data_IF_214486681353
#
_entry.id   IF_214486681353
#
_cell.length_a   1.000
_cell.length_b   1.000
_cell.length_c   1.000
_cell.angle_alpha   90.00
_cell.angle_beta   90.00
_cell.angle_gamma   90.00
#
_symmetry.space_group_name_H-M   'P 1'
#
loop_
_entity.id
_entity.type
_entity.pdbx_description
1 polymer ?
#
# COMPACT_ATOMS: atom_id res chain seq x y z
N UNK A 1 -22.31 23.36 -34.06
CA UNK A 1 -20.75 23.45 -33.22
C UNK A 1 -21.34 22.40 -31.73
N UNK A 2 -20.47 21.54 -32.10
CA UNK A 2 -19.87 20.12 -31.56
C UNK A 2 -20.18 20.60 -29.83
N UNK A 3 -21.70 19.83 -28.82
CA UNK A 3 -22.04 19.93 -27.33
C UNK A 3 -20.68 18.77 -26.41
N UNK A 4 -20.06 18.31 -27.42
CA UNK A 4 -18.96 17.58 -26.77
C UNK A 4 -17.32 18.31 -26.57
N UNK A 5 -17.56 19.51 -27.26
CA UNK A 5 -15.82 20.19 -27.20
C UNK A 5 -16.12 20.46 -26.19
N UNK A 6 -17.37 21.29 -25.68
CA UNK A 6 -17.81 22.33 -24.57
C UNK A 6 -17.37 21.35 -23.01
N UNK A 7 -18.11 19.88 -22.77
CA UNK A 7 -17.70 18.97 -22.26
C UNK A 7 -16.36 18.67 -21.76
N UNK A 8 -15.41 18.31 -23.07
CA UNK A 8 -14.38 17.99 -22.47
C UNK A 8 -13.40 19.18 -21.73
N UNK A 9 -13.67 20.39 -22.55
CA UNK A 9 -13.10 21.43 -21.87
C UNK A 9 -13.70 22.17 -20.59
N UNK A 10 -14.42 21.98 -20.19
CA UNK A 10 -14.99 22.06 -18.87
C UNK A 10 -14.44 20.47 -17.92
N UNK A 11 -14.38 19.34 -18.44
CA UNK A 11 -13.69 18.34 -17.76
C UNK A 11 -12.00 18.73 -17.21
N UNK A 12 -11.69 19.59 -18.53
CA UNK A 12 -10.03 19.48 -17.93
C UNK A 12 -9.86 20.50 -17.31
N UNK A 13 -10.19 22.13 -17.52
CA UNK A 13 -10.24 23.08 -16.42
C UNK A 13 -10.72 22.38 -15.28
N UNK A 14 -12.21 21.90 -14.90
CA UNK A 14 -12.21 21.29 -13.45
C UNK A 14 -11.48 20.29 -13.01
N UNK A 15 -10.10 19.54 -13.72
CA UNK A 15 -9.20 18.63 -12.93
C UNK A 15 -7.90 19.22 -12.73
N UNK A 16 -7.17 20.19 -13.72
CA UNK A 16 -6.57 21.09 -13.49
C UNK A 16 -6.63 22.24 -12.49
N UNK A 17 -7.77 22.57 -12.26
CA UNK A 17 -8.37 23.60 -10.69
C UNK A 17 -7.84 22.87 -9.58
N UNK A 18 -8.58 21.80 -9.57
CA UNK A 18 -8.53 20.32 -8.32
C UNK A 18 -7.42 19.55 -7.96
N UNK A 19 -6.35 19.47 -8.94
CA UNK A 19 -5.10 19.50 -8.78
C UNK A 19 -4.26 20.80 -8.46
N UNK A 20 -4.34 21.55 -8.46
CA UNK A 20 -4.16 22.85 -8.26
C UNK A 20 -4.31 23.19 -6.54
N UNK A 21 -5.54 22.91 -6.43
CA UNK A 21 -6.06 22.69 -5.11
C UNK A 21 -5.12 22.19 -4.47
N UNK A 22 -5.44 20.66 -4.60
CA UNK A 22 -5.13 19.34 -4.05
C UNK A 22 -3.57 20.01 -3.15
N UNK A 23 -2.29 20.55 -4.53
CA UNK A 23 -1.11 21.03 -4.46
C UNK A 23 -1.08 21.99 -3.27
N UNK A 24 -2.17 22.93 -3.31
CA UNK A 24 -1.88 24.02 -2.31
C UNK A 24 -2.43 23.48 -1.14
N UNK A 25 -3.23 22.48 -0.41
CA UNK A 25 -3.55 21.95 0.22
C UNK A 25 -2.53 21.24 0.87
N UNK A 26 -1.37 20.29 0.36
CA UNK A 26 -0.77 19.48 0.59
C UNK A 26 0.39 20.59 1.03
N UNK A 27 0.74 21.49 0.46
CA UNK A 27 1.69 22.59 0.79
C UNK A 27 1.71 23.18 2.04
N UNK A 28 0.41 23.25 2.75
CA UNK A 28 0.42 24.21 3.72
C UNK A 28 -0.01 22.92 5.17
N UNK A 29 -0.03 20.68 4.96
CA UNK A 29 0.02 20.35 5.70
C UNK A 29 1.42 20.66 6.94
N UNK A 30 0.93 20.37 8.29
CA UNK A 30 2.06 19.96 9.27
C UNK A 30 2.96 18.56 8.60
N UNK A 31 4.09 19.26 8.30
CA UNK A 31 5.51 18.44 7.80
C UNK A 31 6.18 17.71 9.25
N UNK A 32 6.66 16.46 9.19
CA UNK A 32 7.85 16.11 9.83
C UNK A 32 8.81 14.99 9.23
N UNK A 33 9.94 15.09 9.79
CA UNK A 33 10.92 14.53 8.96
C UNK A 33 10.75 13.02 9.47
N UNK A 34 10.26 11.88 8.38
CA UNK A 34 9.88 10.61 8.62
C UNK A 34 11.62 9.72 9.15
N UNK A 35 11.50 8.90 10.03
CA UNK A 35 12.15 8.04 10.03
C UNK A 35 13.05 7.27 8.78
N UNK A 36 12.26 7.20 7.41
CA UNK A 36 12.41 7.17 6.30
C UNK A 36 12.86 8.26 5.47
N UNK A 37 13.57 7.98 4.15
CA UNK A 37 13.91 8.53 3.17
C UNK A 37 12.78 9.76 2.56
N UNK A 38 11.49 10.08 3.57
CA UNK A 38 10.55 10.70 2.68
C UNK A 38 9.81 11.20 3.73
N UNK A 39 9.44 12.69 3.51
CA UNK A 39 8.73 13.24 4.51
C UNK A 39 7.15 13.08 4.51
N UNK A 40 7.19 13.47 5.86
CA UNK A 40 5.68 12.33 6.38
C UNK A 40 4.63 13.92 6.60
N UNK A 41 3.42 13.94 6.45
CA UNK A 41 2.15 14.82 6.49
C UNK A 41 1.15 14.59 7.50
N UNK A 42 0.44 15.61 8.33
CA UNK A 42 -0.41 15.49 9.06
C UNK A 42 -1.62 15.62 8.32
N UNK A 43 -2.46 14.43 7.43
CA UNK A 43 -3.64 14.27 7.08
C UNK A 43 -4.87 13.82 7.73
N UNK A 44 -5.63 14.25 7.91
CA UNK A 44 -7.76 13.96 8.12
C UNK A 44 -6.81 13.50 9.72
N UNK A 45 -5.93 14.13 10.29
CA UNK A 45 -5.94 13.27 11.97
C UNK A 45 -4.30 12.05 12.22
N UNK A 46 -3.72 11.81 10.43
CA UNK A 46 -2.51 10.59 10.69
C UNK A 46 -1.93 11.24 10.23
N UNK A 47 -0.60 10.49 10.40
CA UNK A 47 0.72 10.97 9.98
C UNK A 47 0.60 9.63 8.48
N UNK A 48 1.27 10.27 7.71
CA UNK A 48 1.17 9.28 5.99
C UNK A 48 2.64 10.53 5.06
N UNK A 49 3.51 8.89 4.83
CA UNK A 49 4.36 9.41 3.45
C UNK A 49 3.43 10.63 2.85
N UNK A 50 4.44 11.89 2.02
CA UNK A 50 3.80 12.68 1.06
C UNK A 50 3.20 11.48 0.20
N UNK A 51 3.73 11.07 -0.17
CA UNK A 51 2.98 10.22 -1.84
C UNK A 51 2.19 9.85 -1.78
N UNK A 52 1.65 9.44 -0.74
CA UNK A 52 0.10 8.62 -0.84
C UNK A 52 -0.78 9.16 -0.49
N UNK A 53 -0.67 11.16 -0.24
CA UNK A 53 -1.54 11.81 0.21
C UNK A 53 -3.06 12.10 -1.23
N UNK A 54 -1.84 12.13 -2.54
CA UNK A 54 -2.55 12.39 -3.64
C UNK A 54 -3.01 11.32 -4.35
N UNK A 55 -2.80 9.54 -3.89
CA UNK A 55 -3.21 8.70 -4.28
C UNK A 55 -4.39 8.50 -2.93
N UNK A 56 -4.24 9.32 -1.77
CA UNK A 56 -5.63 8.79 -0.82
C UNK A 56 -6.54 10.10 -1.31
N UNK A 57 -6.27 11.08 -1.26
CA UNK A 57 -7.36 12.12 -2.47
C UNK A 57 -8.37 11.54 -3.57
N UNK A 58 -7.54 11.19 -4.21
CA UNK A 58 -8.42 10.60 -5.28
C UNK A 58 -9.15 9.47 -4.95
N UNK A 59 -8.33 8.62 -4.04
CA UNK A 59 -9.50 7.40 -3.52
C UNK A 59 -10.88 7.92 -2.88
N UNK A 60 -10.43 8.78 -2.26
CA UNK A 60 -11.58 9.64 -1.52
C UNK A 60 -12.58 9.82 -2.44
N UNK A 61 -12.06 10.81 -3.56
CA UNK A 61 -13.29 10.90 -4.39
C UNK A 61 -13.74 10.38 -5.88
N UNK A 62 -12.94 9.47 -6.11
CA UNK A 62 -13.48 8.62 -7.03
C UNK A 62 -13.49 7.24 -6.93
N UNK A 63 -13.47 6.69 -5.94
CA UNK A 63 -13.46 5.41 -5.27
C UNK A 63 -14.63 4.91 -5.09
N UNK A 64 -15.94 4.08 -5.77
CA UNK A 64 -17.16 3.24 -5.94
C UNK A 64 -17.02 1.70 -5.42
N UNK A 65 -17.18 1.82 -3.88
CA UNK A 65 -17.87 0.69 -3.08
C UNK A 65 -19.11 -0.02 -3.98
N UNK A 66 -19.06 -1.36 -3.96
CA UNK A 66 -20.38 -2.32 -3.91
C UNK A 66 -20.53 -3.46 -2.68
N UNK A 67 -21.42 -3.45 -2.58
CA UNK A 67 -22.05 -4.26 -1.23
C UNK A 67 -21.51 -5.33 -1.32
N UNK A 68 -20.93 -6.16 -2.22
CA UNK A 68 -19.96 -7.16 -2.38
C UNK A 68 -18.62 -7.06 -2.28
N UNK A 69 -17.75 -5.82 -1.82
CA UNK A 69 -16.75 -5.62 -2.09
C UNK A 69 -16.17 -6.17 -0.45
N UNK A 70 -14.98 -6.24 -0.29
CA UNK A 70 -14.49 -7.03 0.95
C UNK A 70 -12.95 -6.27 0.88
N UNK A 71 -13.43 -5.40 1.78
CA UNK A 71 -11.56 -4.43 2.53
C UNK A 71 -11.42 -4.60 3.76
N UNK A 72 -9.83 -5.24 3.53
CA UNK A 72 -9.04 -5.52 4.11
C UNK A 72 -7.98 -4.94 4.71
N UNK A 73 -8.48 -4.24 5.94
CA UNK A 73 -7.58 -2.72 6.72
C UNK A 73 -6.96 -3.39 7.60
N UNK A 74 -5.28 -2.53 8.08
CA UNK A 74 -4.65 -3.17 9.08
C UNK A 74 -3.83 -1.85 9.44
N UNK A 75 -3.08 -1.85 10.42
CA UNK A 75 -2.05 -1.00 10.60
C UNK A 75 -0.53 -1.02 9.26
N UNK A 76 0.53 -0.89 8.93
CA UNK A 76 1.63 -1.32 8.41
C UNK A 76 1.96 -2.51 9.50
N UNK A 77 2.43 -3.64 8.69
CA UNK A 77 3.47 -4.57 9.70
C UNK A 77 2.29 -5.42 10.59
N UNK A 78 1.54 -4.92 10.83
CA UNK A 78 0.14 -6.17 12.36
C UNK A 78 0.22 -7.41 11.48
N UNK A 79 0.38 -7.83 10.63
CA UNK A 79 0.13 -9.58 9.80
C UNK A 79 -0.93 -9.26 8.81
N UNK A 80 -0.35 -7.79 7.66
CA UNK A 80 -1.36 -7.82 6.50
C UNK A 80 -1.34 -8.50 5.39
N UNK A 81 -0.27 -9.04 5.24
CA UNK A 81 -0.13 -10.38 3.89
C UNK A 81 -0.52 -11.47 4.55
N UNK A 82 -0.73 -12.28 5.87
CA UNK A 82 -1.51 -13.33 6.47
C UNK A 82 -2.58 -13.11 6.09
N UNK A 83 -3.37 -11.70 6.64
CA UNK A 83 -4.69 -11.59 6.45
C UNK A 83 -5.07 -11.78 4.82
N UNK A 84 -4.86 -10.65 4.41
CA UNK A 84 -4.55 -10.72 2.81
C UNK A 84 -5.05 -12.12 2.05
N UNK A 85 -3.90 -12.92 2.24
CA UNK A 85 -3.86 -14.42 1.91
C UNK A 85 -4.92 -15.03 1.85
N UNK A 86 -4.94 -14.77 3.41
CA UNK A 86 -6.31 -16.02 4.22
C UNK A 86 -7.66 -15.29 3.17
N UNK A 87 -8.15 -14.36 3.53
CA UNK A 87 -9.42 -13.70 3.11
C UNK A 87 -9.55 -13.79 1.70
N UNK A 88 -8.36 -13.78 0.68
CA UNK A 88 -8.48 -14.25 -0.57
C UNK A 88 -8.76 -15.70 -0.68
N UNK A 89 -7.89 -16.44 0.02
CA UNK A 89 -8.11 -17.98 -0.14
C UNK A 89 -10.30 -18.45 0.33
N UNK A 90 -10.60 -17.99 1.14
CA UNK A 90 -11.88 -17.93 2.01
C UNK A 90 -12.53 -17.86 0.48
N UNK A 91 -12.60 -16.67 0.39
CA UNK A 91 -13.55 -16.08 -0.90
C UNK A 91 -13.63 -16.68 -1.48
N UNK A 92 -12.13 -17.21 -2.60
CA UNK A 92 -12.26 -17.81 -3.62
C UNK A 92 -11.86 -19.62 -3.55
N UNK A 93 -12.42 -19.68 -2.48
CA UNK A 93 -12.34 -21.86 -1.50
C UNK A 93 -12.82 -22.33 -2.94
N UNK A 94 -13.69 -22.27 -3.55
CA UNK A 94 -14.64 -22.98 -4.61
C UNK A 94 -13.89 -22.51 -5.96
N UNK A 95 -12.90 -21.42 -6.44
CA UNK A 95 -12.84 -21.45 -7.33
C UNK A 95 -11.53 -22.23 -7.87
N UNK A 96 -10.79 -22.25 -7.00
CA UNK A 96 -9.29 -22.62 -7.31
C UNK A 96 -8.83 -24.07 -6.34
N UNK A 97 -8.57 -24.89 -6.87
CA UNK A 97 -7.88 -26.17 -6.53
C UNK A 97 -6.79 -26.04 -5.69
N UNK A 98 -6.43 -26.64 -4.77
CA UNK A 98 -5.34 -26.17 -3.72
C UNK A 98 -3.65 -26.46 -4.65
N UNK A 99 -3.90 -27.19 -5.91
CA UNK A 99 -2.50 -27.37 -6.41
C UNK A 99 -2.08 -25.96 -7.17
N UNK A 100 -3.70 -25.43 -7.49
CA UNK A 100 -3.00 -24.78 -8.88
C UNK A 100 -3.73 -23.26 -8.51
N UNK A 101 -3.58 -23.10 -6.60
CA UNK A 101 -4.44 -21.59 -6.15
C UNK A 101 -2.95 -20.59 -6.56
N UNK A 102 -3.89 -19.23 -6.84
CA UNK A 102 -2.27 -18.21 -7.16
C UNK A 102 -1.55 -17.71 -6.31
N UNK A 103 -2.27 -18.03 -5.06
CA UNK A 103 -1.49 -17.63 -3.66
C UNK A 103 0.39 -18.44 -4.32
N UNK A 104 0.40 -19.60 -4.69
CA UNK A 104 1.74 -20.54 -5.17
C UNK A 104 2.23 -19.65 -6.44
N UNK A 105 1.61 -19.30 -7.16
CA UNK A 105 2.67 -18.78 -8.56
C UNK A 105 2.32 -16.95 -8.12
N UNK A 106 1.54 -16.08 -7.47
CA UNK A 106 1.43 -14.69 -7.31
C UNK A 106 1.76 -14.21 -6.45
N UNK A 107 2.37 -12.81 -6.40
CA UNK A 107 2.32 -11.84 -5.15
C UNK A 107 1.02 -11.41 -4.84
N UNK A 108 0.86 -11.18 -3.59
CA UNK A 108 -0.52 -11.33 -2.55
C UNK A 108 -0.73 -9.94 -3.01
N UNK A 109 0.09 -8.64 -3.20
CA UNK A 109 -0.15 -7.69 -4.19
C UNK A 109 -1.09 -7.69 -5.00
N UNK A 110 -0.63 -8.27 -6.11
CA UNK A 110 -1.51 -8.37 -7.32
C UNK A 110 -2.84 -9.03 -7.06
N UNK A 111 -3.06 -10.14 -6.14
CA UNK A 111 -4.21 -10.69 -5.74
C UNK A 111 -5.04 -9.91 -5.23
N UNK A 112 -5.06 -9.07 -4.04
CA UNK A 112 -5.19 -8.02 -3.23
C UNK A 112 -4.78 -7.05 -3.67
N UNK A 113 -5.08 -6.35 -4.01
CA UNK A 113 -4.29 -4.71 -4.56
C UNK A 113 -4.46 -3.66 -3.31
N UNK A 114 -3.70 -3.04 -2.98
CA UNK A 114 -3.47 -2.01 -1.76
C UNK A 114 -4.58 -0.84 -1.97
N UNK A 115 -5.22 -0.35 -2.14
CA UNK A 115 -5.97 1.09 -2.66
C UNK A 115 -4.94 2.09 -2.79
N UNK A 116 -4.06 2.72 -1.69
CA UNK A 116 -3.40 3.75 -2.04
C UNK A 116 -2.22 3.42 -2.43
N UNK A 117 -1.42 2.55 -2.64
CA UNK A 117 -0.24 2.00 -3.47
C UNK A 117 -0.59 1.57 -4.91
N UNK A 118 -1.88 0.93 -4.81
CA UNK A 118 -1.82 -0.46 -6.35
C UNK A 118 -3.04 0.39 -7.66
N UNK A 119 -4.22 0.48 -6.68
CA UNK A 119 -5.13 1.08 -7.51
C UNK A 119 -5.22 2.54 -7.73
N UNK A 120 -4.41 3.61 -6.94
CA UNK A 120 -4.71 5.03 -7.19
C UNK A 120 -3.30 5.53 -6.57
N UNK A 121 -2.09 4.46 -7.44
CA UNK A 121 -0.80 4.53 -7.47
C UNK A 121 0.06 5.85 -7.85
N UNK A 122 1.06 6.69 -7.45
CA UNK A 122 1.21 7.97 -8.38
C UNK A 122 1.45 7.93 -9.39
N UNK A 123 2.16 6.95 -10.14
CA UNK A 123 3.06 6.15 -11.38
C UNK A 123 1.40 5.22 -11.64
N UNK A 124 1.22 5.98 -13.12
CA UNK A 124 -0.01 5.43 -13.61
C UNK A 124 0.39 3.90 -14.02
N UNK A 125 1.44 3.45 -14.20
CA UNK A 125 2.55 2.12 -15.08
C UNK A 125 2.79 1.13 -13.96
N UNK A 126 1.94 2.00 -12.50
CA UNK A 126 2.33 0.60 -11.33
C UNK A 126 0.40 0.64 -10.69
N UNK A 127 -0.22 1.24 -12.03
CA UNK A 127 -1.58 1.61 -11.42
C UNK A 127 -2.61 -0.19 -11.60
N UNK A 128 -3.03 -0.88 -10.79
CA UNK A 128 -3.90 -1.93 -11.39
C UNK A 128 -5.13 -1.14 -11.58
N UNK A 129 -5.64 -1.27 -12.74
CA UNK A 129 -7.29 -0.87 -13.26
C UNK A 129 -8.31 -1.83 -12.39
N UNK A 130 -9.46 -1.48 -11.58
CA UNK A 130 -10.18 -1.71 -10.81
C UNK A 130 -10.92 -3.01 -11.39
N UNK A 131 -11.31 -2.41 -12.82
CA UNK A 131 -11.72 -3.40 -14.17
C UNK A 131 -11.02 -4.79 -14.12
N UNK A 132 -9.87 -5.07 -13.85
CA UNK A 132 -9.39 -6.25 -13.80
C UNK A 132 -9.58 -6.83 -12.71
N UNK A 133 -10.11 -6.36 -11.40
CA UNK A 133 -10.04 -7.55 -10.05
C UNK A 133 -11.30 -7.98 -10.74
N UNK A 134 -11.38 -9.34 -10.21
CA UNK A 134 -12.15 -10.10 -10.40
C UNK A 134 -13.29 -10.42 -8.98
N UNK A 135 -14.33 -10.60 -9.26
CA UNK A 135 -15.67 -10.51 -8.69
C UNK A 135 -15.52 -11.97 -7.55
N UNK A 136 -15.83 -11.72 -5.91
CA UNK A 136 -15.95 -10.80 -5.21
C UNK A 136 -14.48 -9.46 -5.12
N UNK A 137 -14.60 -8.36 -5.06
CA UNK A 137 -13.12 -8.02 -5.28
C UNK A 137 -12.69 -7.54 -3.63
N UNK A 138 -11.42 -7.66 -3.35
CA UNK A 138 -10.74 -7.52 -2.39
C UNK A 138 -9.68 -6.86 -2.31
N UNK A 139 -9.93 -5.85 -1.71
CA UNK A 139 -8.65 -4.50 -0.93
C UNK A 139 -8.10 -5.01 -0.24
N UNK A 140 -6.92 -4.15 -0.07
CA UNK A 140 -6.27 -3.82 1.47
C UNK A 140 -5.94 -2.52 1.44
N UNK A 141 -5.93 -2.30 2.47
CA UNK A 141 -5.55 -0.39 3.07
C UNK A 141 -4.89 -0.56 4.75
N UNK A 142 -4.36 0.76 4.65
CA UNK A 142 -3.87 1.39 5.92
C UNK A 142 -4.18 2.50 6.61
N UNK A 143 -5.39 2.88 4.88
CA UNK A 143 -5.93 4.33 5.71
C UNK A 143 -7.00 4.00 6.76
N UNK A 144 -6.83 4.88 7.93
CA UNK A 144 -7.73 5.16 8.43
C UNK A 144 -9.08 5.09 8.30
N UNK A 145 -10.01 4.39 8.97
CA UNK A 145 -11.28 4.56 8.86
C UNK A 145 -12.36 6.32 8.03
N UNK A 146 -11.60 6.77 9.41
CA UNK A 146 -12.33 8.31 8.97
C UNK A 146 -11.84 8.61 7.92
N UNK A 147 -10.94 8.60 6.71
CA UNK A 147 -10.22 8.46 5.81
C UNK A 147 -10.48 7.69 4.88
N UNK A 148 -11.89 7.06 5.12
CA UNK A 148 -11.82 6.13 3.83
C UNK A 148 -13.14 6.31 2.66
N UNK A 149 -12.88 6.62 1.31
CA UNK A 149 -14.32 7.37 0.88
C UNK A 149 -15.57 6.62 1.35
N UNK A 150 -16.26 7.87 1.42
CA UNK A 150 -17.55 7.82 1.51
C UNK A 150 -18.54 7.04 1.15
N UNK A 151 -18.50 6.30 -0.14
CA UNK A 151 -18.63 5.10 -0.91
C UNK A 151 -18.80 3.92 0.06
N UNK A 152 -17.34 3.75 0.70
CA UNK A 152 -17.09 2.66 1.64
C UNK A 152 -17.80 2.73 3.16
N UNK A 153 -18.01 3.62 3.55
CA UNK A 153 -18.49 3.99 4.79
C UNK A 153 -19.92 4.11 4.90
N UNK A 154 -20.83 4.02 3.63
CA UNK A 154 -22.15 4.35 3.58
C UNK A 154 -22.48 3.07 2.80
N UNK A 155 -21.79 1.86 2.37
CA UNK A 155 -22.18 1.07 1.33
C UNK A 155 -22.35 -0.63 2.72
N UNK A 156 -22.63 -1.58 2.50
CA UNK A 156 -22.37 -3.09 3.11
C UNK A 156 -20.85 -3.35 2.74
N UNK A 157 -20.68 -3.01 2.16
CA UNK A 157 -19.11 -4.10 2.09
C UNK A 157 -18.37 -4.14 3.30
N UNK A 158 -17.65 -5.30 3.70
CA UNK A 158 -17.26 -5.63 4.48
C UNK A 158 -15.90 -5.47 4.90
N UNK A 159 -15.69 -4.55 5.91
CA UNK A 159 -14.34 -4.35 6.61
C UNK A 159 -14.13 -5.72 7.58
N UNK A 160 -12.60 -5.76 7.23
CA UNK A 160 -11.98 -6.95 7.91
C UNK A 160 -10.55 -6.30 8.39
N UNK A 161 -10.72 -6.38 9.82
CA UNK A 161 -9.21 -5.49 10.39
C UNK A 161 -8.96 -6.26 11.69
N UNK A 162 -7.11 -6.03 10.78
CA UNK A 162 -6.36 -6.77 11.87
C UNK A 162 -5.58 -5.90 12.86
N UNK A 163 -5.28 -6.07 13.99
CA UNK A 163 -4.46 -5.78 14.96
C UNK A 163 -3.46 -5.71 15.41
N UNK A 164 -2.71 -5.73 15.72
CA UNK A 164 -1.50 -6.01 16.64
C UNK A 164 -0.85 -5.31 17.79
N UNK A 165 -0.29 -6.05 18.76
CA UNK A 165 0.58 -5.10 20.10
C UNK A 165 1.39 -3.96 19.10
N UNK A 166 0.77 -3.02 19.62
CA UNK A 166 1.45 -1.82 19.26
C UNK A 166 2.90 -1.60 19.57
N UNK A 167 3.74 -2.50 20.09
CA UNK A 167 5.15 -2.43 20.67
C UNK A 167 5.48 -3.82 19.58
N UNK A 168 5.12 -4.38 18.93
CA UNK A 168 5.47 -5.58 18.30
C UNK A 168 5.06 -5.03 16.89
N UNK A 169 4.27 -4.18 16.93
CA UNK A 169 4.33 -3.35 15.42
C UNK A 169 5.01 -2.62 15.22
N UNK A 170 5.41 -1.79 16.39
CA UNK A 170 6.39 -0.97 15.87
C UNK A 170 8.06 -1.63 15.85
N UNK A 171 8.58 -2.52 16.28
CA UNK A 171 9.69 -3.34 16.26
C UNK A 171 9.75 -3.90 14.64
N UNK A 172 8.63 -4.52 14.51
CA UNK A 172 8.87 -5.03 12.97
C UNK A 172 8.45 -4.24 12.15
N UNK A 173 7.64 -2.86 12.21
CA UNK A 173 8.43 -1.57 11.33
C UNK A 173 9.93 -0.96 11.61
N UNK A 174 9.97 -1.13 12.74
CA UNK A 174 11.75 -0.74 12.96
C UNK A 174 12.58 -1.47 11.89
N UNK A 175 12.51 -2.93 12.21
CA UNK A 175 13.23 -3.77 11.06
C UNK A 175 13.09 -4.06 9.88
N UNK A 176 11.56 -3.72 9.29
CA UNK A 176 11.50 -3.50 8.16
C UNK A 176 12.09 -1.98 7.30
N UNK A 177 11.67 -1.41 8.06
CA UNK A 177 12.54 -0.31 6.99
C UNK A 177 14.15 -0.27 7.11
N UNK A 178 14.56 -0.66 8.43
CA UNK A 178 15.81 -0.68 8.52
C UNK A 178 16.41 -2.16 7.59
N UNK A 179 16.08 -2.83 7.51
CA UNK A 179 16.14 -4.16 5.74
C UNK A 179 15.77 -3.30 5.02
N UNK A 180 15.08 -2.46 4.55
CA UNK A 180 14.93 -1.67 3.32
C UNK A 180 15.82 -0.58 2.60
N UNK A 181 16.05 0.26 4.08
CA UNK A 181 17.25 1.21 3.88
C UNK A 181 18.75 0.22 3.77
N UNK A 182 18.57 -1.09 3.90
CA UNK A 182 19.70 -1.88 3.87
C UNK A 182 20.51 -2.09 2.28
N UNK A 183 18.95 -2.50 2.04
CA UNK A 183 18.94 -3.35 0.38
C UNK A 183 19.33 -2.04 -0.43
N UNK A 184 18.37 -0.75 -0.30
CA UNK A 184 19.22 0.60 -1.00
C UNK A 184 20.39 1.36 -0.73
N UNK A 185 20.81 0.67 0.17
CA UNK A 185 22.22 1.68 0.42
C UNK A 185 23.13 0.36 -0.19
N UNK A 186 23.16 -0.53 -0.28
CA UNK A 186 23.69 -2.07 -1.39
C UNK A 186 23.27 -1.63 -2.84
N UNK A 187 22.19 -1.21 -3.30
CA UNK A 187 22.48 -1.14 -4.56
C UNK A 187 22.45 0.09 -5.36
N UNK A 188 22.95 1.44 -4.48
CA UNK A 188 23.77 2.38 -4.74
C UNK A 188 25.03 2.17 -4.44
N UNK A 189 25.64 1.35 -3.23
CA UNK A 189 27.30 1.41 -3.47
C UNK A 189 27.92 0.04 -4.08
N UNK A 190 27.15 -1.33 -4.33
CA UNK A 190 27.54 -1.87 -5.29
C UNK A 190 27.26 -1.71 -6.40
N UNK A 191 26.06 -1.21 -7.14
CA UNK A 191 25.72 -1.31 -8.64
C UNK A 191 24.95 -2.92 -8.72
N UNK A 192 24.16 -2.69 -10.15
CA UNK A 192 23.28 -4.25 -10.55
C UNK A 192 24.42 -4.71 -10.72
N UNK A 193 25.37 -5.10 -10.31
CA UNK A 193 26.73 -5.94 -11.27
C UNK A 193 27.21 -7.22 -10.03
N UNK A 194 27.10 -7.08 -8.78
CA UNK A 194 27.36 -7.58 -7.59
C UNK A 194 26.46 -8.48 -6.63
N UNK A 195 25.43 -8.80 -7.29
CA UNK A 195 24.50 -10.25 -6.18
C UNK A 195 24.97 -11.03 -5.56
N UNK A 196 26.11 -11.72 -6.31
CA UNK A 196 26.88 -12.96 -5.98
C UNK A 196 27.68 -12.59 -5.07
N UNK A 197 28.22 -11.88 -4.88
CA UNK A 197 29.41 -11.39 -3.29
C UNK A 197 28.42 -10.64 -2.28
N UNK A 198 27.13 -10.26 -2.54
CA UNK A 198 26.53 -10.17 -1.36
C UNK A 198 26.11 -11.20 -0.35
N UNK A 199 25.64 -12.49 -1.25
CA UNK A 199 25.20 -13.44 -0.76
C UNK A 199 26.24 -14.35 0.17
N UNK A 200 27.62 -14.15 0.07
CA UNK A 200 28.98 -14.87 -0.02
C UNK A 200 28.84 -13.77 1.48
N UNK A 201 28.84 -12.59 1.68
CA UNK A 201 29.30 -11.93 2.58
C UNK A 201 28.06 -11.88 3.85
N UNK A 202 26.82 -11.73 3.58
CA UNK A 202 25.71 -12.37 4.37
C UNK A 202 25.73 -13.35 5.19
N UNK A 203 25.90 -14.40 4.34
CA UNK A 203 25.99 -15.59 4.94
C UNK A 203 27.33 -15.98 5.36
N UNK A 204 28.36 -15.36 5.64
CA UNK A 204 29.56 -15.20 6.43
C UNK A 204 29.56 -14.43 8.08
N UNK A 205 28.61 -13.54 7.73
CA UNK A 205 28.49 -12.82 8.94
C UNK A 205 27.50 -12.91 10.12
N UNK A 206 26.46 -14.14 9.33
CA UNK A 206 25.65 -15.04 10.66
C UNK A 206 26.15 -16.33 11.36
N UNK A 207 27.62 -16.60 10.72
CA UNK A 207 28.38 -17.82 10.90
C UNK A 207 29.64 -17.01 12.33
N UNK A 208 29.08 -16.49 12.36
CA UNK A 208 30.63 -16.16 13.62
C UNK A 208 29.97 -16.00 14.83
N UNK A 209 30.31 -17.19 15.68
CA UNK A 209 29.64 -17.78 16.59
C UNK A 209 29.48 -16.33 17.83
N UNK A 210 28.42 -16.23 18.15
CA UNK A 210 28.36 -16.21 19.99
C UNK A 210 28.90 -16.92 19.94
N UNK A 211 30.37 -16.74 20.88
CA UNK A 211 31.33 -17.62 21.74
C UNK A 211 30.57 -16.91 23.21
N UNK A 212 30.35 -17.64 23.63
CA UNK A 212 29.91 -17.89 25.43
C UNK A 212 30.49 -16.74 26.29
N UNK A 213 30.17 -16.30 26.91
CA UNK A 213 30.68 -15.64 27.96
C UNK A 213 29.31 -15.63 29.45
N UNK A 214 29.45 -17.32 29.83
CA UNK A 214 29.23 -17.33 31.40
C UNK A 214 30.40 -16.83 32.48
N UNK A 215 29.58 -16.20 33.34
CA UNK A 215 29.77 -15.41 34.50
C UNK A 215 29.20 -14.38 34.51
#
# INVERSE_FOLDING_TARGET
>A
MNSTHLIEEQSKDGQEENQQDNKQVILSLPKENAWILSQNLYFQCFWCPSNLIQPIISFQNHFQAKDSDIVVASLPKSGTTWLRALTFTIVNRNQYSFENHPLLKSIIHKLVPSIERNLYAADMKDQIPISKIIEPRIFGTHIPFSSLAKSIQESNCKIVYISRNPFDTFVSFDTFVSCLILIVWCFDVFGWLDLSLMYFTYFSLYILPLKNSVC
#
